data_IF_223490242757
#
_entry.id   IF_223490242757
#
_cell.length_a   1.000
_cell.length_b   1.000
_cell.length_c   1.000
_cell.angle_alpha   90.00
_cell.angle_beta   90.00
_cell.angle_gamma   90.00
#
_symmetry.space_group_name_H-M   'P 1'
#
loop_
_entity.id
_entity.type
_entity.pdbx_description
1 polymer ?
#
# COMPACT_ATOMS: atom_id res chain seq x y z
N UNK A 1 -10.46 -18.91 -3.63
CA UNK A 1 -9.97 -17.79 -2.63
C UNK A 1 -8.29 -17.75 -2.43
N UNK A 2 -8.54 -19.39 -1.53
CA UNK A 2 -7.64 -19.10 -0.90
C UNK A 2 -6.29 -19.47 -1.31
N UNK A 3 -6.07 -20.31 -2.37
CA UNK A 3 -5.22 -20.34 -3.14
C UNK A 3 -4.68 -18.97 -4.37
N UNK A 4 -5.72 -17.98 -4.07
CA UNK A 4 -5.53 -16.72 -5.48
C UNK A 4 -5.39 -15.58 -3.99
N UNK A 5 -4.98 -15.73 -3.14
CA UNK A 5 -4.53 -14.88 -1.82
C UNK A 5 -5.63 -13.88 -1.23
N UNK A 6 -6.93 -14.33 -1.52
CA UNK A 6 -8.23 -13.32 -1.43
C UNK A 6 -8.98 -12.95 -2.80
N UNK A 7 -9.76 -11.86 -3.28
CA UNK A 7 -10.16 -11.43 -4.29
C UNK A 7 -9.45 -10.77 -4.87
N UNK A 8 -9.23 -10.79 -6.40
CA UNK A 8 -8.88 -9.86 -7.00
C UNK A 8 -9.03 -9.05 -8.16
N UNK A 9 -9.55 -7.86 -8.41
CA UNK A 9 -9.24 -7.23 -9.88
C UNK A 9 -8.86 -8.20 -10.71
N UNK A 10 -10.25 -8.53 -11.70
CA UNK A 10 -9.74 -8.69 -12.98
C UNK A 10 -8.67 -8.21 -13.71
N UNK A 11 -7.87 -9.20 -14.16
CA UNK A 11 -6.42 -8.58 -15.02
C UNK A 11 -5.23 -7.90 -13.93
N UNK A 12 -5.51 -7.95 -12.44
CA UNK A 12 -4.25 -7.65 -11.41
C UNK A 12 -3.35 -9.06 -11.92
N UNK A 13 -1.78 -8.51 -11.56
CA UNK A 13 -0.74 -9.42 -10.75
C UNK A 13 -0.40 -9.76 -9.77
N UNK A 14 -0.96 -10.53 -8.83
CA UNK A 14 -0.76 -11.07 -7.20
C UNK A 14 0.31 -9.81 -6.87
N UNK A 15 -0.19 -9.19 -5.61
CA UNK A 15 1.09 -8.41 -4.65
C UNK A 15 1.57 -7.30 -5.32
N UNK A 16 1.11 -6.30 -6.04
CA UNK A 16 1.37 -5.21 -6.57
C UNK A 16 0.84 -4.31 -6.91
N UNK A 17 0.29 -3.79 -5.72
CA UNK A 17 -0.08 -2.77 -5.15
C UNK A 17 0.44 -1.09 -5.09
N UNK A 18 1.87 -1.19 -5.87
CA UNK A 18 1.84 -0.03 -6.21
C UNK A 18 2.44 0.16 -7.12
N UNK A 19 2.44 -1.13 -8.10
CA UNK A 19 2.74 -1.21 -9.85
C UNK A 19 1.29 -1.59 -10.38
N UNK A 20 0.65 -0.43 -10.75
CA UNK A 20 -0.93 -0.45 -10.85
C UNK A 20 -1.03 -0.45 -12.22
N UNK A 21 -1.60 -1.09 -12.94
CA UNK A 21 -2.31 -1.25 -14.28
C UNK A 21 -2.76 0.16 -14.68
N UNK A 22 -2.63 0.69 -16.23
CA UNK A 22 -3.17 1.84 -16.43
C UNK A 22 -4.37 1.48 -16.80
N UNK A 23 -5.17 3.14 -16.36
CA UNK A 23 -6.24 3.10 -16.81
C UNK A 23 -7.38 2.49 -15.43
N UNK A 24 -7.17 2.43 -14.26
CA UNK A 24 -8.01 2.23 -13.35
C UNK A 24 -8.71 3.23 -12.96
N UNK A 25 -10.22 3.16 -13.22
CA UNK A 25 -11.06 4.04 -12.45
C UNK A 25 -12.79 3.71 -11.98
N UNK A 26 -13.18 3.89 -11.03
CA UNK A 26 -13.82 3.65 -10.64
C UNK A 26 -15.53 4.38 -11.37
N UNK A 27 -14.93 4.93 -11.56
CA UNK A 27 -16.34 5.24 -13.08
C UNK A 27 -17.02 4.67 -13.59
N UNK A 28 -15.21 3.46 -14.78
CA UNK A 28 -15.34 2.75 -15.38
C UNK A 28 -15.90 1.24 -14.40
N UNK A 29 -15.22 1.29 -13.43
CA UNK A 29 -15.81 0.10 -12.53
C UNK A 29 -17.16 -0.25 -12.53
N UNK A 30 -17.90 0.87 -12.33
CA UNK A 30 -19.70 0.93 -12.17
C UNK A 30 -20.34 0.36 -13.76
N UNK A 31 -19.67 1.18 -14.55
CA UNK A 31 -20.27 1.48 -16.02
C UNK A 31 -20.10 -0.14 -16.84
N UNK A 32 -19.01 -0.89 -16.56
CA UNK A 32 -18.90 -1.56 -17.20
C UNK A 32 -19.83 -3.01 -16.76
N UNK A 33 -20.48 -3.23 -15.36
CA UNK A 33 -21.64 -3.90 -14.98
C UNK A 33 -22.18 -4.66 -16.21
N UNK A 34 -22.61 -3.57 -17.25
CA UNK A 34 -23.56 -3.83 -18.22
C UNK A 34 -23.50 -4.52 -19.81
N UNK A 35 -22.14 -4.72 -19.91
CA UNK A 35 -21.58 -4.53 -21.57
C UNK A 35 -20.22 -5.18 -21.57
N UNK A 36 -19.78 -6.40 -20.99
CA UNK A 36 -18.69 -6.75 -21.07
C UNK A 36 -17.07 -6.19 -21.17
N UNK A 37 -16.99 -4.57 -20.86
CA UNK A 37 -16.59 -3.67 -21.20
C UNK A 37 -16.20 -2.69 -19.72
N UNK A 38 -15.84 -3.03 -18.51
CA UNK A 38 -14.66 -2.62 -17.49
C UNK A 38 -14.26 -4.05 -16.74
N UNK A 39 -13.59 -4.88 -17.61
CA UNK A 39 -13.20 -6.50 -17.22
C UNK A 39 -11.21 -5.64 -16.83
N UNK A 40 -10.75 -4.10 -16.32
CA UNK A 40 -9.79 -4.18 -15.73
C UNK A 40 -9.93 -3.07 -14.87
N UNK A 41 -10.58 -2.39 -14.21
CA UNK A 41 -10.86 -1.34 -13.80
C UNK A 41 -10.47 -1.02 -12.41
N UNK A 42 -9.67 -2.67 -11.72
CA UNK A 42 -8.69 -2.19 -10.26
C UNK A 42 -10.04 -2.29 -9.17
N UNK A 43 -10.94 -2.94 -9.08
CA UNK A 43 -11.94 -3.05 -7.71
C UNK A 43 -12.30 -4.39 -7.67
N UNK A 44 -12.55 -4.43 -6.74
CA UNK A 44 -13.75 -5.60 -6.71
C UNK A 44 -14.69 -4.92 -5.94
N UNK A 45 -15.82 -5.01 -6.45
CA UNK A 45 -17.42 -4.66 -5.51
C UNK A 45 -17.72 -5.45 -4.53
N UNK A 46 -17.97 -4.88 -3.21
CA UNK A 46 -18.69 -5.40 -2.11
C UNK A 46 -20.27 -4.27 -1.83
N UNK A 47 -21.08 -4.62 -0.75
CA UNK A 47 -21.55 -4.15 -0.35
C UNK A 47 -21.80 -4.85 1.17
N UNK A 48 -21.92 -3.86 1.89
CA UNK A 48 -22.42 -3.49 3.45
C UNK A 48 -24.19 -3.85 3.80
N UNK A 49 -25.02 -4.70 2.22
CA UNK A 49 -26.27 -5.07 2.68
C UNK A 49 -26.40 -6.31 2.32
N UNK A 50 -26.47 -7.17 3.35
CA UNK A 50 -26.54 -8.71 3.13
C UNK A 50 -27.56 -9.17 2.37
N UNK A 51 -29.28 -8.67 2.44
CA UNK A 51 -30.27 -8.44 1.51
C UNK A 51 -29.71 -8.27 -0.43
N UNK A 52 -28.92 -6.99 -0.43
CA UNK A 52 -28.51 -6.94 -1.37
C UNK A 52 -27.45 -8.17 -2.20
N UNK A 53 -26.49 -8.40 -1.09
CA UNK A 53 -25.94 -9.63 -1.69
C UNK A 53 -26.36 -10.67 -2.52
N UNK A 54 -27.74 -11.53 -1.61
CA UNK A 54 -28.29 -12.65 -2.03
C UNK A 54 -28.68 -12.23 -3.22
N UNK A 55 -29.43 -10.67 -2.91
CA UNK A 55 -29.73 -10.47 -4.43
C UNK A 55 -29.28 -10.91 -6.20
N UNK A 56 -28.05 -10.57 -5.86
CA UNK A 56 -27.00 -10.82 -6.67
C UNK A 56 -27.14 -12.23 -6.69
N UNK A 57 -26.81 -13.14 -6.07
CA UNK A 57 -26.69 -14.44 -6.61
C UNK A 57 -27.77 -14.87 -6.45
N UNK A 58 -29.19 -14.23 -6.57
CA UNK A 58 -30.36 -14.88 -6.97
C UNK A 58 -30.80 -14.33 -8.62
N UNK A 59 -30.21 -13.30 -8.88
CA UNK A 59 -30.55 -12.60 -9.88
C UNK A 59 -29.72 -13.71 -11.50
N UNK A 60 -28.70 -13.57 -11.14
CA UNK A 60 -27.51 -14.71 -11.76
C UNK A 60 -27.49 -16.38 -11.56
N UNK A 61 -28.39 -17.03 -11.04
CA UNK A 61 -28.92 -18.36 -10.98
C UNK A 61 -27.50 -18.89 -10.65
N UNK A 62 -26.46 -18.28 -9.80
CA UNK A 62 -25.27 -18.96 -9.05
C UNK A 62 -26.04 -19.92 -8.52
N UNK A 63 -25.85 -21.19 -8.42
CA UNK A 63 -25.30 -22.48 -7.30
C UNK A 63 -24.46 -23.29 -7.63
N UNK A 64 -23.51 -24.13 -6.56
CA UNK A 64 -23.38 -23.14 -4.95
C UNK A 64 -22.49 -21.70 -5.33
N UNK A 65 -23.47 -21.05 -4.69
CA UNK A 65 -22.99 -19.63 -3.93
C UNK A 65 -22.51 -18.95 -3.05
N UNK A 66 -21.66 -18.32 -2.80
CA UNK A 66 -21.01 -18.32 -1.06
C UNK A 66 -20.96 -16.38 -0.66
N UNK A 67 -21.53 -16.11 0.15
CA UNK A 67 -21.54 -14.75 0.51
C UNK A 67 -20.32 -14.11 1.46
N UNK A 68 -19.30 -13.95 1.16
CA UNK A 68 -18.05 -13.36 2.06
C UNK A 68 -18.47 -12.09 2.94
N UNK A 69 -17.66 -12.68 4.40
CA UNK A 69 -17.81 -11.64 5.35
C UNK A 69 -16.42 -11.09 5.06
N UNK A 70 -16.53 -9.51 5.25
CA UNK A 70 -14.79 -9.11 4.88
C UNK A 70 -14.97 -7.61 5.96
N UNK A 71 -14.17 -7.61 6.55
CA UNK A 71 -13.81 -6.22 7.33
C UNK A 71 -13.23 -5.37 6.44
N UNK A 72 -13.80 -4.25 6.56
CA UNK A 72 -13.00 -3.34 5.69
C UNK A 72 -11.86 -2.11 6.15
N UNK A 73 -11.11 -1.74 5.22
CA UNK A 73 -9.85 -1.71 5.22
C UNK A 73 -10.02 0.11 4.24
N UNK A 74 -8.65 0.70 4.61
CA UNK A 74 -8.81 1.97 3.80
C UNK A 74 -8.64 2.23 2.18
N UNK A 75 -8.69 0.75 1.78
CA UNK A 75 -8.66 0.65 0.17
C UNK A 75 -10.06 -0.12 0.14
N UNK A 76 -10.94 -0.16 0.72
CA UNK A 76 -12.48 -0.22 0.40
C UNK A 76 -13.59 1.45 0.76
N UNK A 77 -13.79 2.00 -1.24
CA UNK A 77 -13.58 3.41 -1.30
C UNK A 77 -15.24 3.23 -1.60
N UNK A 78 -16.08 4.10 -0.66
CA UNK A 78 -17.56 4.46 -0.76
C UNK A 78 -17.92 5.20 -2.39
N UNK A 79 -18.60 4.11 -2.65
CA UNK A 79 -18.84 3.89 -4.83
C UNK A 79 -19.64 5.58 -4.42
N UNK A 80 -21.32 5.02 -3.55
CA UNK A 80 -21.81 6.28 -3.79
C UNK A 80 -21.55 7.74 -3.78
N UNK A 81 -20.53 7.96 -2.25
CA UNK A 81 -20.20 9.25 -1.87
C UNK A 81 -19.05 9.98 -3.14
N UNK A 82 -17.78 8.66 -3.43
CA UNK A 82 -17.37 8.93 -4.39
C UNK A 82 -17.59 9.56 -5.89
N UNK A 83 -18.73 9.24 -6.17
CA UNK A 83 -18.93 9.33 -7.66
C UNK A 83 -20.51 10.33 -7.44
N UNK A 84 -20.84 10.72 -6.37
CA UNK A 84 -21.81 11.63 -6.32
C UNK A 84 -22.98 11.64 -7.25
N UNK A 85 -23.50 12.55 -7.68
CA UNK A 85 -24.75 12.14 -8.92
C UNK A 85 -24.40 11.54 -10.11
N UNK A 86 -23.40 11.17 -10.32
CA UNK A 86 -22.93 10.38 -11.84
C UNK A 86 -22.81 8.61 -11.07
N UNK A 87 -23.88 8.58 -9.62
CA UNK A 87 -23.47 6.90 -9.84
C UNK A 87 -25.15 6.86 -9.87
N UNK A 88 -25.24 5.65 -10.65
CA UNK A 88 -27.25 5.30 -10.90
C UNK A 88 -27.23 4.11 -10.13
N UNK A 89 -26.52 3.41 -9.06
CA UNK A 89 -27.35 2.68 -7.87
C UNK A 89 -26.53 2.73 -6.85
N UNK A 90 -27.16 3.94 -6.35
CA UNK A 90 -27.20 4.44 -4.59
C UNK A 90 -27.54 3.20 -3.37
N UNK A 91 -28.77 2.36 -4.03
CA UNK A 91 -29.35 1.38 -3.02
C UNK A 91 -28.42 0.37 -3.05
N UNK A 92 -27.35 0.11 -3.76
CA UNK A 92 -26.78 -1.13 -3.58
C UNK A 92 -25.59 -0.81 -2.13
N UNK A 93 -25.58 0.22 -1.76
CA UNK A 93 -24.40 0.32 -0.96
C UNK A 93 -23.50 0.05 -1.29
N UNK A 94 -22.79 0.24 -2.40
CA UNK A 94 -21.62 -0.69 -2.66
C UNK A 94 -20.12 0.64 -2.11
N UNK A 95 -19.26 -0.59 -1.58
CA UNK A 95 -17.36 -0.17 -1.38
C UNK A 95 -17.44 -1.22 -2.47
N UNK A 96 -15.96 -0.23 -3.37
CA UNK A 96 -15.42 -0.86 -3.84
C UNK A 96 -13.97 -1.24 -3.60
N UNK A 97 -13.34 -2.13 -3.28
CA UNK A 97 -12.15 -2.32 -2.67
C UNK A 97 -10.67 -2.19 -3.89
N UNK A 98 -10.32 -1.11 -3.70
CA UNK A 98 -8.98 -1.01 -4.64
C UNK A 98 -8.07 -1.92 -4.50
N UNK A 99 -7.74 -2.55 -5.28
CA UNK A 99 -6.46 -3.61 -5.40
C UNK A 99 -6.62 -4.65 -5.24
N UNK A 100 -7.77 -4.59 -4.68
CA UNK A 100 -8.56 -5.94 -4.18
C UNK A 100 -8.81 -6.34 -2.64
N UNK A 101 -9.28 -7.47 -2.16
CA UNK A 101 -8.82 -8.16 -1.01
C UNK A 101 -8.49 -9.18 -1.02
N UNK A 102 -7.45 -9.28 0.91
CA UNK A 102 -6.93 -10.21 0.86
C UNK A 102 -7.48 -11.63 1.92
N UNK A 103 -7.41 -12.78 1.99
CA UNK A 103 -7.55 -14.13 2.20
C UNK A 103 -7.48 -13.50 3.88
N UNK A 104 -6.63 -13.18 4.61
CA UNK A 104 -6.38 -13.13 5.65
C UNK A 104 -7.59 -11.83 6.52
N UNK A 105 -8.18 -11.22 5.56
CA UNK A 105 -9.20 -10.00 5.79
C UNK A 105 -10.73 -10.30 5.97
N UNK A 106 -10.82 -11.49 5.25
CA UNK A 106 -12.07 -12.25 5.63
C UNK A 106 -12.30 -12.90 6.48
N UNK A 107 -13.13 -12.48 7.15
CA UNK A 107 -13.71 -13.01 8.84
C UNK A 107 -14.66 -14.38 8.98
N UNK A 108 -15.20 -14.60 7.16
CA UNK A 108 -15.78 -15.95 7.04
C UNK A 108 -16.79 -16.04 5.62
N UNK A 109 -17.28 -16.85 5.74
CA UNK A 109 -18.47 -17.11 4.47
C UNK A 109 -19.71 -17.97 4.71
N UNK A 110 -20.47 -17.97 4.04
CA UNK A 110 -21.35 -19.13 3.83
C UNK A 110 -21.97 -19.29 2.99
N UNK A 111 -22.17 -20.56 3.04
CA UNK A 111 -22.87 -21.36 1.34
C UNK A 111 -24.53 -21.29 1.25
N UNK A 112 -24.51 -20.46 -0.24
CA UNK A 112 -25.94 -20.16 -0.44
C UNK A 112 -26.41 -20.78 -1.62
N UNK A 113 -27.31 -21.68 -1.28
CA UNK A 113 -27.57 -22.82 -2.27
C UNK A 113 -29.02 -21.45 -2.83
N UNK A 114 -28.91 -21.12 -3.78
CA UNK A 114 -30.55 -20.43 -4.26
C UNK A 114 -31.05 -21.28 -5.39
N UNK A 115 -32.13 -21.61 -5.53
CA UNK A 115 -32.79 -22.53 -6.42
C UNK A 115 -34.13 -21.23 -7.35
N UNK A 116 -34.39 -21.35 -7.89
CA UNK A 116 -35.54 -20.40 -8.71
C UNK A 116 -36.73 -20.95 -8.33
N UNK A 117 -37.00 -22.07 -7.66
CA UNK A 117 -38.28 -21.89 -7.10
C UNK A 117 -38.79 -22.79 -5.40
N UNK A 118 -37.90 -22.44 -4.40
CA UNK A 118 -37.61 -22.68 -3.24
C UNK A 118 -36.76 -21.17 -2.41
N UNK A 119 -37.10 -21.32 -1.30
CA UNK A 119 -36.33 -20.63 -0.18
C UNK A 119 -34.98 -20.69 -0.64
N UNK A 120 -34.01 -19.72 -0.61
CA UNK A 120 -32.66 -20.00 -0.28
C UNK A 120 -32.04 -20.76 0.41
N UNK A 121 -31.58 -22.04 0.79
CA UNK A 121 -30.84 -22.64 1.60
C UNK A 121 -29.72 -21.93 2.00
N UNK A 122 -29.42 -21.55 3.38
CA UNK A 122 -27.91 -20.96 3.79
C UNK A 122 -27.35 -21.42 4.99
N UNK A 123 -26.23 -21.64 5.16
CA UNK A 123 -25.72 -22.56 5.83
C UNK A 123 -25.25 -21.19 7.14
N UNK A 124 -24.77 -21.92 7.99
CA UNK A 124 -24.12 -20.94 9.06
C UNK A 124 -22.80 -20.69 8.54
N UNK A 125 -22.75 -19.62 9.61
CA UNK A 125 -21.45 -18.20 9.07
C UNK A 125 -19.88 -19.32 9.28
N UNK A 126 -18.94 -20.30 8.76
CA UNK A 126 -18.20 -20.53 8.61
C UNK A 126 -17.15 -19.52 9.21
N UNK A 127 -16.33 -19.45 10.19
CA UNK A 127 -15.56 -18.33 9.87
C UNK A 127 -13.97 -18.79 9.57
N UNK A 128 -13.18 -18.06 9.08
CA UNK A 128 -11.71 -17.88 8.70
C UNK A 128 -10.68 -18.03 9.29
N UNK A 129 -9.99 -19.22 9.50
CA UNK A 129 -8.74 -19.52 10.36
C UNK A 129 -7.94 -18.44 9.92
N UNK A 130 -7.47 -18.01 9.11
CA UNK A 130 -6.18 -17.57 8.44
C UNK A 130 -6.90 -15.66 8.70
N UNK A 131 -7.83 -15.53 9.01
CA UNK A 131 -8.38 -13.99 9.43
C UNK A 131 -7.14 -13.46 10.52
N UNK A 132 -6.57 -12.53 9.94
CA UNK A 132 -5.98 -11.97 11.24
C UNK A 132 -6.52 -10.52 11.84
N UNK A 133 -7.18 -10.70 12.73
CA UNK A 133 -7.82 -10.00 13.46
C UNK A 133 -7.06 -8.21 14.14
N UNK A 134 -5.74 -8.53 14.67
CA UNK A 134 -4.75 -7.57 15.00
C UNK A 134 -4.34 -6.34 14.17
N UNK A 135 -4.62 -6.78 13.00
CA UNK A 135 -4.17 -6.05 11.54
C UNK A 135 -5.56 -5.93 11.02
N UNK A 136 -6.52 -6.08 11.52
CA UNK A 136 -7.72 -5.67 10.73
C UNK A 136 -9.37 -5.34 11.78
N UNK A 137 -9.26 -5.52 13.44
CA UNK A 137 -10.49 -5.28 13.79
C UNK A 137 -10.85 -3.64 13.87
N UNK A 138 -9.51 -2.97 14.26
CA UNK A 138 -9.37 -1.15 14.51
C UNK A 138 -9.55 -0.50 12.96
N UNK A 139 -9.11 -1.39 11.79
CA UNK A 139 -9.23 -0.82 10.43
C UNK A 139 -10.51 -0.39 10.21
N UNK A 140 -10.54 1.02 9.87
CA UNK A 140 -11.56 2.16 8.56
C UNK A 140 -11.84 2.10 7.08
N UNK A 141 -12.67 1.99 6.64
CA UNK A 141 -13.07 2.34 5.04
C UNK A 141 -12.03 3.01 5.05
N UNK A 142 -12.03 3.70 3.33
CA UNK A 142 -11.27 4.54 2.62
C UNK A 142 -12.27 5.81 2.88
N UNK A 143 -13.67 5.87 3.11
CA UNK A 143 -14.76 6.39 2.92
C UNK A 143 -14.82 6.53 1.29
N UNK A 144 -15.68 8.61 1.12
CA UNK A 144 -15.41 8.90 0.23
C UNK A 144 -13.89 9.20 -0.71
N UNK A 145 -13.84 9.10 -1.65
CA UNK A 145 -12.67 9.44 -2.71
C UNK A 145 -12.91 9.92 -3.99
N UNK A 146 -13.25 11.28 -3.88
CA UNK A 146 -13.29 12.09 -5.21
C UNK A 146 -12.26 12.05 -6.69
N UNK A 147 -11.45 12.34 -5.52
CA UNK A 147 -10.28 11.78 -6.64
C UNK A 147 -9.69 10.69 -7.23
N UNK A 148 -10.38 9.61 -6.80
CA UNK A 148 -10.74 8.19 -7.46
C UNK A 148 -11.39 7.78 -8.47
N UNK A 149 -12.34 8.67 -8.57
CA UNK A 149 -13.44 8.36 -8.98
C UNK A 149 -13.34 8.49 -10.72
N UNK A 150 -11.46 8.77 -11.34
CA UNK A 150 -10.99 8.61 -12.91
C UNK A 150 -12.52 8.76 -13.74
N UNK A 151 -12.99 9.84 -13.45
CA UNK A 151 -14.03 10.32 -15.15
C UNK A 151 -12.69 10.37 -15.98
N UNK A 152 -13.32 9.90 -17.13
CA UNK A 152 -12.94 10.13 -18.23
C UNK A 152 -12.51 12.18 -19.12
N UNK A 153 -11.38 12.39 -19.49
CA UNK A 153 -10.79 13.78 -19.50
C UNK A 153 -12.02 15.06 -20.05
N UNK A 154 -12.53 14.70 -20.90
CA UNK A 154 -13.73 15.46 -21.93
C UNK A 154 -14.75 14.96 -20.83
N UNK A 155 -15.22 14.56 -19.91
CA UNK A 155 -16.47 14.09 -18.88
C UNK A 155 -16.63 15.91 -17.94
N UNK A 156 -18.03 16.37 -18.05
CA UNK A 156 -18.50 17.45 -17.55
C UNK A 156 -18.12 18.07 -16.66
N UNK A 157 -17.79 16.76 -15.68
CA UNK A 157 -17.11 17.57 -14.20
C UNK A 157 -15.79 18.02 -14.74
N UNK A 158 -15.06 18.17 -15.29
CA UNK A 158 -14.00 18.67 -15.65
C UNK A 158 -14.19 19.99 -16.59
N UNK A 159 -14.80 19.91 -17.47
CA UNK A 159 -15.54 21.19 -18.42
C UNK A 159 -16.02 21.99 -17.42
N UNK A 160 -17.12 21.88 -17.03
CA UNK A 160 -17.68 22.73 -15.62
C UNK A 160 -17.00 22.71 -14.46
N UNK A 161 -15.99 22.01 -14.06
CA UNK A 161 -15.29 22.27 -13.50
C UNK A 161 -15.81 21.82 -11.80
N UNK A 162 -16.70 21.09 -11.96
CA UNK A 162 -17.61 20.94 -10.41
C UNK A 162 -16.70 19.90 -9.43
N UNK A 163 -16.55 20.44 -8.34
CA UNK A 163 -15.98 20.14 -7.22
C UNK A 163 -17.07 18.94 -6.54
N UNK A 164 -16.13 18.32 -5.63
CA UNK A 164 -15.10 17.67 -5.60
C UNK A 164 -13.89 17.25 -6.54
N UNK A 165 -14.68 16.82 -7.40
CA UNK A 165 -13.61 15.90 -8.93
C UNK A 165 -12.93 16.67 -9.90
N UNK A 166 -12.79 18.35 -9.62
CA UNK A 166 -12.05 19.19 -10.45
C UNK A 166 -10.69 19.02 -9.61
N UNK A 167 -11.05 19.04 -8.14
CA UNK A 167 -9.83 19.00 -7.08
C UNK A 167 -9.29 20.58 -6.63
N UNK A 168 -8.64 20.76 -5.91
CA UNK A 168 -8.75 21.98 -5.08
C UNK A 168 -8.16 23.38 -6.54
N UNK A 169 -8.74 23.88 -6.63
CA UNK A 169 -8.11 25.05 -7.64
C UNK A 169 -6.85 26.10 -6.99
N UNK A 170 -5.60 25.80 -6.86
CA UNK A 170 -4.63 26.87 -6.88
C UNK A 170 -4.69 28.51 -7.37
N UNK A 171 -4.30 29.33 -6.45
CA UNK A 171 -4.47 30.85 -6.70
C UNK A 171 -3.78 31.21 -8.48
N UNK A 172 -3.07 30.26 -8.75
CA UNK A 172 -2.59 30.71 -10.18
C UNK A 172 -3.03 30.04 -11.28
N UNK A 173 -3.97 29.20 -11.32
CA UNK A 173 -4.86 28.63 -12.39
C UNK A 173 -6.45 28.29 -12.65
N UNK A 174 -7.19 29.72 -12.43
CA UNK A 174 -8.63 29.60 -12.01
C UNK A 174 -9.49 28.73 -13.25
N UNK A 175 -8.77 28.25 -14.17
CA UNK A 175 -9.38 27.91 -15.27
C UNK A 175 -9.32 26.49 -15.76
N UNK A 176 -8.75 25.87 -14.55
CA UNK A 176 -7.97 24.06 -15.30
C UNK A 176 -8.36 23.20 -14.02
N UNK A 177 -8.90 22.11 -14.41
CA UNK A 177 -9.28 20.99 -13.18
C UNK A 177 -7.31 20.16 -12.81
N UNK A 178 -7.01 20.62 -11.67
CA UNK A 178 -5.82 19.80 -11.53
C UNK A 178 -6.08 17.58 -11.93
N UNK A 179 -7.24 17.32 -11.10
CA UNK A 179 -7.28 16.43 -11.82
C UNK A 179 -7.80 15.70 -13.30
N UNK A 180 -7.75 16.72 -14.07
CA UNK A 180 -8.04 15.98 -15.58
C UNK A 180 -6.79 15.87 -16.03
N UNK A 181 -6.09 16.34 -15.75
CA UNK A 181 -4.61 16.70 -16.73
C UNK A 181 -3.61 15.45 -15.60
N UNK A 182 -4.53 14.30 -14.53
CA UNK A 182 -3.71 13.45 -13.90
C UNK A 182 -3.71 12.68 -14.39
N UNK A 183 -2.16 11.54 -14.16
CA UNK A 183 -2.48 10.08 -14.29
C UNK A 183 -3.01 8.98 -13.83
N UNK A 184 -4.57 8.81 -13.91
CA UNK A 184 -5.53 7.72 -12.98
C UNK A 184 -4.25 7.13 -12.26
N UNK A 185 -3.34 6.42 -12.68
CA UNK A 185 -2.37 5.51 -12.04
C UNK A 185 -2.07 5.94 -10.92
N UNK A 186 -1.20 7.23 -11.29
CA UNK A 186 -0.44 7.98 -10.22
C UNK A 186 -1.45 8.15 -8.97
N UNK A 187 -2.65 8.89 -9.47
CA UNK A 187 -3.46 9.42 -8.36
C UNK A 187 -4.02 7.88 -7.36
N UNK A 188 -3.69 7.13 -8.07
CA UNK A 188 -4.36 5.31 -7.34
C UNK A 188 -2.93 4.93 -6.39
N UNK A 189 -1.62 5.15 -6.96
CA UNK A 189 -0.45 5.33 -6.47
C UNK A 189 0.03 5.56 -5.46
N UNK A 190 -0.62 7.07 -4.95
CA UNK A 190 -0.17 8.06 -4.41
C UNK A 190 -1.17 7.94 -3.29
N UNK A 191 -2.52 7.34 -2.99
CA UNK A 191 -3.79 7.32 -2.88
C UNK A 191 -3.44 5.74 -1.48
N UNK A 192 -3.02 4.62 -2.46
CA UNK A 192 -2.47 3.52 -2.01
C UNK A 192 -1.33 3.47 -0.84
N UNK A 193 -0.04 4.02 -1.58
CA UNK A 193 1.14 4.33 -0.37
C UNK A 193 0.95 5.73 0.61
N UNK A 194 -0.06 6.65 0.34
CA UNK A 194 0.02 7.38 1.81
C UNK A 194 -1.22 7.10 2.48
N UNK A 195 -2.61 6.60 2.44
CA UNK A 195 -3.78 6.34 2.83
C UNK A 195 -3.99 4.92 3.30
N UNK A 196 -3.53 4.13 2.49
CA UNK A 196 -3.81 2.43 2.85
C UNK A 196 -2.51 1.64 3.58
N UNK A 197 -1.35 1.65 2.41
CA UNK A 197 -0.22 0.92 3.08
C UNK A 197 0.52 1.56 4.16
N UNK A 198 -0.41 1.80 5.44
CA UNK A 198 0.31 2.36 6.68
C UNK A 198 1.61 0.76 6.95
N UNK A 199 2.67 1.32 7.84
CA UNK A 199 3.97 0.75 7.63
C UNK A 199 3.87 0.13 9.06
N UNK A 200 3.70 -1.33 9.54
CA UNK A 200 3.37 -2.06 10.91
C UNK A 200 5.40 -2.58 11.68
N UNK A 201 5.73 -2.45 10.98
CA UNK A 201 7.54 -2.72 10.78
C UNK A 201 8.60 -2.43 9.79
N UNK A 202 9.49 -1.84 10.27
CA UNK A 202 10.69 -1.68 9.05
C UNK A 202 12.25 -2.49 9.39
N UNK A 203 12.53 -3.02 8.61
CA UNK A 203 13.57 -3.77 9.02
C UNK A 203 15.20 -3.23 8.15
N UNK A 204 16.01 -3.01 8.43
CA UNK A 204 17.08 -2.40 7.75
C UNK A 204 17.89 -3.57 7.40
N UNK A 205 18.47 -4.35 6.29
CA UNK A 205 19.58 -5.05 6.25
C UNK A 205 20.80 -4.23 5.81
N UNK A 206 22.17 -4.47 6.19
CA UNK A 206 23.11 -4.06 5.56
C UNK A 206 24.25 -4.64 5.81
N UNK A 207 25.17 -4.33 4.96
CA UNK A 207 26.74 -4.81 5.35
C UNK A 207 27.49 -4.00 4.72
N UNK A 208 28.80 -4.51 5.81
CA UNK A 208 30.13 -4.12 5.72
C UNK A 208 31.08 -4.69 4.79
N UNK A 209 32.19 -3.99 3.61
CA UNK A 209 32.88 -4.86 2.73
C UNK A 209 33.58 -5.74 3.86
N UNK A 210 33.77 -6.75 2.97
CA UNK A 210 35.12 -7.55 3.27
C UNK A 210 36.30 -7.15 3.05
N UNK A 211 36.81 -6.08 2.29
CA UNK A 211 38.11 -6.03 1.81
C UNK A 211 38.79 -4.75 2.36
N UNK A 212 37.91 -3.98 3.67
CA UNK A 212 38.45 -3.14 4.20
C UNK A 212 38.07 -3.15 5.35
N UNK A 213 39.09 -2.43 6.33
CA UNK A 213 39.37 -2.90 7.98
C UNK A 213 38.24 -1.88 8.44
N UNK A 214 37.81 -2.73 9.77
CA UNK A 214 36.60 -2.10 10.27
C UNK A 214 36.77 -1.04 11.16
N UNK A 215 35.38 0.26 11.19
CA UNK A 215 35.53 0.87 12.81
C UNK A 215 35.06 1.31 13.82
N UNK A 216 35.75 1.87 14.56
CA UNK A 216 35.16 2.29 15.97
C UNK A 216 34.64 2.72 15.87
N UNK A 217 33.64 3.69 14.53
CA UNK A 217 32.77 4.68 14.69
C UNK A 217 31.36 4.44 14.51
N UNK A 218 30.79 5.31 15.22
CA UNK A 218 29.13 4.23 15.21
C UNK A 218 28.51 5.16 13.68
N UNK A 219 27.93 4.38 12.91
CA UNK A 219 27.05 4.63 11.73
C UNK A 219 25.77 4.49 11.99
N UNK A 220 24.91 5.54 11.93
CA UNK A 220 23.60 5.40 11.73
C UNK A 220 22.92 6.21 10.58
N UNK A 221 21.71 5.36 10.69
CA UNK A 221 21.16 5.46 9.49
C UNK A 221 19.68 6.65 9.84
N UNK A 222 19.24 7.28 8.77
CA UNK A 222 18.01 8.43 8.83
C UNK A 222 16.58 7.73 7.66
N UNK A 223 15.76 7.29 8.09
CA UNK A 223 14.54 6.76 6.98
C UNK A 223 13.42 7.96 6.78
N UNK A 224 13.45 8.43 5.25
CA UNK A 224 12.51 9.82 5.66
C UNK A 224 13.02 10.88 6.55
N UNK A 225 12.07 10.86 7.59
CA UNK A 225 12.06 11.77 8.29
C UNK A 225 12.64 11.47 9.64
N UNK A 226 12.50 9.87 9.70
CA UNK A 226 13.14 9.53 11.05
C UNK A 226 13.89 10.23 12.19
N UNK A 227 14.29 9.96 13.39
CA UNK A 227 15.81 10.17 14.18
C UNK A 227 16.64 9.75 13.62
N UNK A 228 17.55 10.01 13.38
CA UNK A 228 18.82 9.05 13.53
C UNK A 228 18.71 7.59 14.39
N UNK A 229 19.20 6.23 13.62
CA UNK A 229 19.23 5.54 14.42
C UNK A 229 20.93 4.63 14.34
N UNK A 230 21.06 4.04 15.97
CA UNK A 230 22.23 3.42 15.24
C UNK A 230 22.49 1.90 14.55
N UNK A 231 22.78 2.06 13.33
CA UNK A 231 23.11 0.87 12.19
C UNK A 231 23.92 0.20 12.43
N UNK A 232 24.99 0.32 12.95
CA UNK A 232 26.27 -0.35 13.24
C UNK A 232 27.09 0.85 14.59
N UNK A 233 28.28 -0.28 15.29
CA UNK A 233 28.82 0.09 16.53
C UNK A 233 29.74 -0.67 15.93
N UNK A 234 31.14 -0.31 16.02
CA UNK A 234 32.73 -0.74 16.21
C UNK A 234 32.45 -2.61 15.44
N UNK A 235 31.90 -2.04 14.16
CA UNK A 235 31.47 -2.88 12.77
C UNK A 235 33.46 -3.22 12.23
N UNK A 236 33.22 -5.00 12.11
CA UNK A 236 34.20 -5.73 11.65
C UNK A 236 33.83 -5.67 10.07
N UNK A 237 34.99 -5.84 9.25
CA UNK A 237 35.55 -5.91 7.78
C UNK A 237 33.96 -7.53 7.67
N UNK A 238 33.07 -7.16 6.72
CA UNK A 238 32.43 -8.31 5.81
C UNK A 238 31.22 -8.33 6.91
N UNK A 239 30.85 -7.48 7.95
CA UNK A 239 29.71 -7.63 9.50
C UNK A 239 28.39 -7.66 8.15
N UNK A 240 27.71 -8.41 8.72
CA UNK A 240 26.27 -8.14 8.32
C UNK A 240 25.11 -7.48 9.55
N UNK A 241 24.12 -7.03 9.52
CA UNK A 241 22.96 -6.73 10.40
C UNK A 241 21.86 -6.59 9.85
N UNK A 242 20.52 -6.97 10.64
CA UNK A 242 19.56 -6.00 10.66
C UNK A 242 18.87 -5.46 11.73
N UNK A 243 18.88 -4.53 11.59
CA UNK A 243 18.42 -3.40 11.96
C UNK A 243 16.34 -3.72 12.18
N UNK A 244 16.34 -3.80 13.60
CA UNK A 244 14.21 -3.94 13.48
C UNK A 244 14.18 -2.46 14.09
N UNK A 245 13.26 -1.14 13.50
CA UNK A 245 13.25 -0.18 13.74
C UNK A 245 11.86 -0.17 14.80
N UNK A 246 11.81 0.66 15.93
CA UNK A 246 11.19 0.88 16.36
C UNK A 246 10.42 1.96 15.95
N UNK A 247 9.45 1.89 15.88
CA UNK A 247 8.48 2.81 14.73
C UNK A 247 8.45 3.99 15.33
N UNK A 248 7.91 3.87 16.97
CA UNK A 248 7.12 4.91 17.74
C UNK A 248 8.52 5.83 18.61
N UNK A 249 9.88 5.36 18.54
CA UNK A 249 11.07 6.42 18.76
C UNK A 249 11.41 7.05 17.48
N UNK A 250 11.58 5.94 16.26
CA UNK A 250 11.66 6.36 15.36
C UNK A 250 11.18 7.66 14.54
N UNK A 251 9.85 7.97 15.00
CA UNK A 251 9.03 8.84 14.55
C UNK A 251 7.74 9.28 15.15
N UNK A 252 8.15 9.48 16.39
CA UNK A 252 7.73 10.16 17.50
C UNK A 252 6.36 10.14 17.62
N UNK A 253 5.84 8.51 17.30
CA UNK A 253 4.83 8.04 17.91
C UNK A 253 3.58 8.05 16.61
N UNK A 254 4.11 9.22 15.22
CA UNK A 254 3.49 9.18 14.30
C UNK A 254 3.16 8.09 13.26
N UNK A 255 2.00 7.85 12.83
CA UNK A 255 1.72 6.60 11.66
C UNK A 255 2.62 6.80 10.65
N UNK A 256 3.10 5.93 10.28
CA UNK A 256 4.40 5.54 9.40
C UNK A 256 3.46 5.34 7.72
N UNK A 257 3.70 5.33 6.50
CA UNK A 257 3.43 4.79 5.28
C UNK A 257 4.34 5.04 4.65
N UNK A 258 4.00 3.79 3.60
CA UNK A 258 5.18 4.13 2.67
C UNK A 258 5.61 4.84 1.93
N UNK A 259 4.62 6.30 1.57
CA UNK A 259 5.11 7.40 1.48
C UNK A 259 5.61 8.32 1.83
N UNK A 260 5.86 8.31 2.97
CA UNK A 260 6.77 8.35 4.20
C UNK A 260 8.07 8.15 4.06
N UNK A 261 8.47 7.19 3.23
CA UNK A 261 9.63 6.68 3.18
C UNK A 261 10.82 7.37 2.28
N UNK A 262 11.02 8.21 1.75
CA UNK A 262 11.09 9.02 0.77
C UNK A 262 12.90 9.21 0.76
N UNK A 263 13.60 9.01 1.51
CA UNK A 263 14.87 8.31 1.17
C UNK A 263 15.76 8.01 2.60
N UNK A 264 16.91 7.54 1.97
CA UNK A 264 17.81 7.30 3.42
C UNK A 264 18.73 7.88 3.27
N UNK A 265 19.45 7.81 4.45
CA UNK A 265 20.59 8.72 5.15
C UNK A 265 21.75 8.16 5.38
N UNK A 266 22.85 7.84 5.77
CA UNK A 266 24.12 7.71 6.66
C UNK A 266 24.60 8.75 6.90
N UNK A 267 24.91 8.47 8.90
CA UNK A 267 25.38 9.64 9.56
C UNK A 267 26.63 8.60 10.19
N UNK A 268 27.72 9.44 10.32
CA UNK A 268 28.90 8.66 10.77
C UNK A 268 29.02 9.72 12.42
N UNK A 269 28.81 8.86 13.21
CA UNK A 269 29.20 9.31 14.71
C UNK A 269 30.46 9.03 14.99
N UNK A 270 31.72 9.87 14.90
CA UNK A 270 32.98 9.58 15.53
C UNK A 270 33.11 9.66 16.36
N UNK A 271 33.83 8.49 17.15
CA UNK A 271 34.80 7.92 18.30
C UNK A 271 35.91 8.87 18.65
N UNK A 272 36.27 9.29 19.59
CA UNK A 272 37.48 9.65 19.84
C UNK A 272 38.51 8.69 20.01
N UNK A 273 39.44 8.98 19.27
CA UNK A 273 40.73 7.68 19.37
C UNK A 273 41.86 8.73 18.68
N UNK A 274 43.37 8.23 19.22
CA UNK A 274 44.53 8.83 18.79
C UNK A 274 45.19 8.53 17.46
N UNK A 275 44.01 7.86 16.65
CA UNK A 275 44.59 7.47 15.25
C UNK A 275 43.49 7.84 14.50
N UNK A 276 43.67 8.26 13.18
CA UNK A 276 43.11 9.09 12.15
C UNK A 276 41.54 7.93 12.51
N UNK A 277 40.72 8.65 12.26
CA UNK A 277 39.09 8.08 12.01
C UNK A 277 39.03 7.28 10.56
N UNK A 278 38.51 6.00 10.92
CA UNK A 278 38.82 5.00 9.63
C UNK A 278 37.73 5.03 8.51
N UNK A 279 38.16 5.46 7.71
CA UNK A 279 37.03 4.68 6.12
C UNK A 279 36.94 3.34 6.12
N UNK A 280 35.49 3.15 6.20
CA UNK A 280 34.84 1.70 5.84
C UNK A 280 34.09 1.85 4.66
N UNK A 281 33.32 0.50 4.20
CA UNK A 281 32.82 0.97 3.28
C UNK A 281 31.47 -0.14 3.36
N UNK A 282 30.15 0.26 3.18
CA UNK A 282 29.02 0.09 2.78
C UNK A 282 28.46 -0.86 1.81
N UNK A 283 28.36 -1.92 1.25
CA UNK A 283 28.25 -3.24 0.28
C UNK A 283 26.76 -2.73 0.29
N UNK A 284 25.97 -3.03 0.91
CA UNK A 284 24.41 -3.27 0.71
C UNK A 284 23.93 -2.30 1.73
N UNK A 285 22.49 -1.61 1.52
CA UNK A 285 21.31 -1.70 1.96
C UNK A 285 19.91 -1.79 1.43
N UNK A 286 19.22 -2.84 2.26
CA UNK A 286 17.94 -3.27 1.94
C UNK A 286 16.62 -2.96 2.92
N UNK A 287 16.13 -2.29 2.23
CA UNK A 287 14.58 -2.11 3.59
C UNK A 287 13.54 -2.98 2.81
N UNK A 288 13.32 -3.16 4.03
CA UNK A 288 12.00 -4.78 4.08
C UNK A 288 11.35 -3.98 5.21
N UNK A 289 9.74 -3.16 4.69
CA UNK A 289 8.51 -3.03 5.33
C UNK A 289 7.22 -3.88 5.60
N UNK A 290 7.10 -4.20 6.53
CA UNK A 290 5.36 -4.73 6.59
C UNK A 290 4.28 -3.96 6.62
N UNK A 291 3.01 -4.18 5.99
CA UNK A 291 2.18 -3.07 5.65
C UNK A 291 0.67 -3.66 6.22
N UNK A 292 -0.28 -3.23 6.46
CA UNK A 292 -1.67 -3.55 6.41
C UNK A 292 -1.92 -4.37 5.34
N UNK A 293 -1.75 -3.70 4.04
CA UNK A 293 -1.87 -5.02 3.07
C UNK A 293 -0.51 -5.87 3.10
N UNK A 294 1.16 -5.87 2.92
CA UNK A 294 1.73 -6.99 2.74
C UNK A 294 2.92 -6.35 3.32
N UNK A 295 3.99 -7.40 2.54
CA UNK A 295 5.36 -7.02 2.75
C UNK A 295 5.84 -6.40 1.67
N UNK A 296 6.69 -5.40 1.63
CA UNK A 296 7.22 -4.71 0.69
C UNK A 296 8.99 -4.44 1.26
N UNK A 297 9.69 -4.69 -0.14
CA UNK A 297 11.04 -4.60 -0.50
C UNK A 297 11.55 -3.07 -1.13
N UNK A 298 12.48 -2.71 -0.62
CA UNK A 298 13.13 -2.03 -1.47
C UNK A 298 14.59 -2.44 -1.87
N UNK A 299 14.82 -2.34 -2.68
CA UNK A 299 16.34 -3.08 -3.43
C UNK A 299 17.21 -2.10 -3.79
N UNK A 300 17.45 -0.96 -4.01
CA UNK A 300 17.83 0.20 -4.96
C UNK A 300 19.13 0.09 -4.51
N UNK A 301 19.56 0.03 -3.73
CA UNK A 301 20.54 0.46 -2.86
C UNK A 301 21.45 -0.91 -1.97
N UNK A 302 20.76 -2.19 -2.93
CA UNK A 302 21.72 -3.23 -2.61
C UNK A 302 23.17 -3.48 -3.20
N UNK A 303 23.66 -2.91 -4.14
CA UNK A 303 24.49 -2.88 -4.81
C UNK A 303 25.41 -1.57 -4.28
N UNK A 304 25.02 -0.98 -3.12
CA UNK A 304 25.66 0.61 -2.81
C UNK A 304 27.23 0.94 -2.96
N UNK A 305 27.63 0.04 -2.47
CA UNK A 305 29.35 0.36 -2.41
C UNK A 305 29.96 1.68 -2.29
N UNK A 306 29.70 2.38 -0.79
CA UNK A 306 29.95 3.17 -0.85
C UNK A 306 31.08 3.65 0.44
N UNK A 307 31.78 3.98 0.13
CA UNK A 307 32.79 4.71 1.05
C UNK A 307 32.02 5.58 2.20
N UNK A 308 32.34 5.26 3.47
CA UNK A 308 31.56 6.01 4.74
C UNK A 308 32.32 6.35 5.98
N UNK A 309 33.02 7.68 6.21
CA UNK A 309 34.22 7.98 6.53
C UNK A 309 33.94 9.75 6.72
N UNK A 310 34.44 10.10 7.98
CA UNK A 310 34.62 11.53 8.25
C UNK A 310 35.93 12.11 8.96
N UNK A 311 36.66 13.02 8.99
CA UNK A 311 38.06 13.00 9.62
C UNK A 311 37.32 14.21 10.22
N UNK A 312 36.23 14.34 10.76
CA UNK A 312 35.53 15.39 11.51
C UNK A 312 35.33 14.54 12.95
N UNK A 313 35.15 15.69 13.88
CA UNK A 313 34.83 15.17 15.18
C UNK A 313 33.41 14.95 15.27
N UNK A 314 32.92 15.80 14.83
CA UNK A 314 31.00 15.91 15.06
C UNK A 314 30.38 15.04 14.08
N UNK A 315 29.01 14.83 14.21
CA UNK A 315 28.13 14.02 13.61
C UNK A 315 28.06 14.54 11.83
N UNK A 316 28.39 13.67 11.13
CA UNK A 316 28.22 14.25 9.78
C UNK A 316 27.34 13.19 8.94
N UNK A 317 26.72 14.37 8.03
CA UNK A 317 26.18 13.10 7.06
C UNK A 317 27.03 13.12 5.65
N UNK A 318 27.18 11.64 5.42
CA UNK A 318 28.00 11.15 4.86
C UNK A 318 27.72 10.53 3.51
N UNK A 319 26.11 9.74 3.43
CA UNK A 319 25.75 9.70 2.46
C UNK A 319 24.18 9.94 2.36
N UNK A 320 23.61 10.18 1.45
CA UNK A 320 22.44 9.86 1.23
C UNK A 320 21.73 9.47 -0.26
N UNK A 321 20.62 8.57 -0.38
CA UNK A 321 20.26 8.74 -1.51
C UNK A 321 18.04 8.76 -1.16
N UNK A 322 17.29 8.86 -2.78
CA UNK A 322 16.39 9.07 -2.41
C UNK A 322 15.64 7.46 -2.93
N UNK A 323 14.44 7.66 -2.45
CA UNK A 323 13.32 6.41 -2.56
C UNK A 323 12.36 7.18 -3.34
N UNK A 324 11.95 6.32 -4.33
CA UNK A 324 10.39 7.09 -4.71
C UNK A 324 9.53 5.54 -4.89
N UNK A 325 8.13 5.95 -5.17
CA UNK A 325 7.22 4.24 -4.79
C UNK A 325 7.70 3.36 -6.08
N UNK A 326 8.03 3.42 -7.28
CA UNK A 326 8.70 2.62 -8.41
C UNK A 326 9.90 1.82 -7.45
N UNK A 327 10.47 2.22 -6.63
CA UNK A 327 11.65 1.54 -5.93
C UNK A 327 11.15 0.65 -4.97
N UNK A 328 9.71 0.46 -4.78
CA UNK A 328 9.02 -0.47 -3.72
C UNK A 328 8.82 -1.75 -4.67
N UNK A 329 8.90 -3.25 -4.27
CA UNK A 329 8.39 -4.28 -5.29
C UNK A 329 8.18 -5.10 -3.64
N UNK A 330 6.70 -5.94 -3.82
CA UNK A 330 6.16 -6.84 -2.99
C UNK A 330 6.76 -7.90 -2.85
N UNK A 331 6.70 -8.05 -1.65
CA UNK A 331 7.40 -9.73 -1.63
C UNK A 331 5.90 -10.68 -1.53
N UNK A 332 6.04 -11.54 -2.73
CA UNK A 332 5.03 -12.94 -1.80
C UNK A 332 4.82 -13.45 -0.75
N UNK A 333 3.72 -13.58 0.04
CA UNK A 333 3.66 -14.23 1.02
C UNK A 333 4.19 -15.51 0.63
N UNK A 334 5.16 -16.02 1.90
CA UNK A 334 5.53 -17.48 1.70
C UNK A 334 4.22 -18.14 1.40
N UNK A 335 3.92 -18.91 0.47
CA UNK A 335 2.92 -20.24 0.74
C UNK A 335 3.74 -20.96 1.62
N UNK A 336 2.67 -21.10 3.03
CA UNK A 336 3.31 -22.33 3.65
C UNK A 336 2.68 -23.69 3.41
N UNK A 337 4.18 -24.01 2.93
CA UNK A 337 4.22 -25.26 2.31
C UNK A 337 3.51 -26.43 3.22
#
# INVERSE_FOLDING_TARGET
MRAAGGFQPRGHIINNYLRVRPNISLYSHIRGAGLGSSIYSGYVSTTTEYNVALNFLRSRSLAPSFIYFIHVTPNFIDVAQSLGEFYAYPDEHEFSALGGIRSQQITGWQIVNVTIREAPTISHLIPNPDYRAALYDFAVSGGAQPQLAGFPPDHRVFREGIQPWCGFRGKKRANKCPLAEQNSTQVIQEYMASSVLKVNAIQVHSRVSSSWAGTIDGLLIVIGQSKPMVLFQNSSSGKYKTLNVDLNKAFDNQEVYISNLTSLGLIVAPFPHPIMSDAFRIESLVLVVNTTLGVFEMKKFSSLSKDVGTKKTDLEKVWGGEITLDDWVSIPDKEDE
#
